data_IF_437734808317
#
_entry.id   IF_437734808317
#
_cell.length_a   1.000
_cell.length_b   1.000
_cell.length_c   1.000
_cell.angle_alpha   90.00
_cell.angle_beta   90.00
_cell.angle_gamma   90.00
#
_symmetry.space_group_name_H-M   'P 1'
#
loop_
_entity.id
_entity.type
_entity.pdbx_description
1 polymer ?
#
# COMPACT_ATOMS: atom_id res chain seq x y z
N UNK A 1 -17.59 1.86 -8.65
CA UNK A 1 -17.08 2.93 -9.71
C UNK A 1 -17.08 2.00 -11.20
N UNK A 2 -18.03 2.91 -12.07
CA UNK A 2 -18.01 2.51 -13.29
C UNK A 2 -17.87 3.29 -14.17
N UNK A 3 -16.87 2.87 -15.25
CA UNK A 3 -17.33 4.13 -16.66
C UNK A 3 -17.82 3.24 -17.76
N UNK A 4 -18.76 4.30 -18.31
CA UNK A 4 -19.50 3.52 -19.51
C UNK A 4 -18.81 4.31 -20.76
N UNK A 5 -19.11 4.38 -22.08
CA UNK A 5 -19.27 5.28 -22.82
C UNK A 5 -20.34 5.87 -23.15
N UNK A 6 -20.57 6.90 -23.62
CA UNK A 6 -21.68 7.54 -24.06
C UNK A 6 -22.12 6.62 -25.38
N UNK A 7 -23.56 6.21 -25.26
CA UNK A 7 -24.27 5.34 -26.37
C UNK A 7 -24.46 5.90 -27.66
N UNK A 8 -24.57 7.17 -27.65
CA UNK A 8 -24.98 7.97 -28.61
C UNK A 8 -23.29 9.34 -29.07
N UNK A 9 -22.59 8.99 -28.40
CA UNK A 9 -21.25 9.93 -28.74
C UNK A 9 -20.07 8.74 -27.87
N UNK A 10 -19.19 7.85 -28.79
CA UNK A 10 -18.09 7.74 -28.37
C UNK A 10 -16.81 8.17 -28.03
N UNK A 11 -16.97 9.73 -28.24
CA UNK A 11 -16.29 10.56 -27.71
C UNK A 11 -16.36 11.35 -26.52
N UNK A 12 -17.27 10.65 -25.56
CA UNK A 12 -18.35 11.17 -24.04
C UNK A 12 -18.21 9.62 -23.58
N UNK A 13 -18.27 9.98 -22.40
CA UNK A 13 -18.29 9.14 -21.16
C UNK A 13 -18.98 9.54 -19.89
N UNK A 14 -19.93 8.33 -19.44
CA UNK A 14 -19.91 8.24 -17.83
C UNK A 14 -19.53 7.77 -17.11
N UNK A 15 -18.43 8.26 -15.99
CA UNK A 15 -17.90 8.04 -15.00
C UNK A 15 -18.97 7.75 -13.60
N UNK A 16 -19.32 7.07 -12.97
CA UNK A 16 -20.07 6.90 -11.36
C UNK A 16 -18.65 6.37 -10.81
N UNK A 17 -18.25 7.47 -9.52
CA UNK A 17 -17.85 7.53 -8.18
C UNK A 17 -18.58 8.07 -7.23
N UNK A 18 -18.53 6.67 -6.32
CA UNK A 18 -19.24 6.60 -4.98
C UNK A 18 -20.88 7.19 -4.97
N UNK A 19 -21.15 6.73 -6.68
CA UNK A 19 -23.24 7.14 -6.07
C UNK A 19 -23.05 8.09 -7.13
N UNK A 20 -22.37 8.79 -7.55
CA UNK A 20 -22.53 10.22 -7.96
C UNK A 20 -21.89 10.02 -10.01
N UNK A 21 -22.45 10.48 -10.53
CA UNK A 21 -21.89 10.14 -12.08
C UNK A 21 -21.78 11.17 -12.88
N UNK A 22 -20.64 11.05 -13.32
CA UNK A 22 -20.12 12.87 -14.14
C UNK A 22 -19.94 12.32 -15.74
N UNK A 23 -20.84 13.27 -16.42
CA UNK A 23 -20.63 13.04 -17.78
C UNK A 23 -19.39 13.73 -18.21
N UNK A 24 -18.83 13.09 -19.31
CA UNK A 24 -16.98 13.79 -19.66
C UNK A 24 -16.84 13.57 -20.39
N UNK A 25 -15.63 14.00 -21.50
CA UNK A 25 -15.39 14.25 -22.86
C UNK A 25 -13.90 13.66 -22.90
N UNK A 26 -13.79 12.82 -23.85
CA UNK A 26 -12.53 12.00 -23.70
C UNK A 26 -11.63 13.15 -24.81
N UNK A 27 -10.31 13.20 -24.60
CA UNK A 27 -9.38 14.00 -25.53
C UNK A 27 -9.55 13.68 -26.97
N UNK A 28 -9.49 15.03 -28.07
CA UNK A 28 -9.48 14.93 -28.94
C UNK A 28 -8.97 13.44 -30.00
N UNK A 29 -9.08 13.19 -30.40
CA UNK A 29 -8.81 11.83 -31.28
C UNK A 29 -9.18 10.29 -30.58
N UNK A 30 -9.38 10.28 -29.31
CA UNK A 30 -9.79 9.38 -28.47
C UNK A 30 -11.70 8.93 -28.48
N UNK A 31 -11.60 7.78 -28.24
CA UNK A 31 -12.86 7.32 -27.35
C UNK A 31 -13.05 7.02 -26.44
N UNK A 32 -14.71 7.23 -25.83
CA UNK A 32 -14.64 5.56 -24.25
C UNK A 32 -14.46 4.48 -24.76
N UNK A 33 -13.51 3.51 -23.76
CA UNK A 33 -13.28 2.46 -24.21
C UNK A 33 -14.49 1.70 -23.50
N UNK A 34 -15.31 0.85 -24.45
CA UNK A 34 -16.27 0.02 -23.87
C UNK A 34 -15.91 -1.51 -23.30
N UNK A 35 -14.76 -1.50 -22.78
CA UNK A 35 -14.27 -2.81 -21.65
C UNK A 35 -13.39 -1.83 -20.83
N UNK A 36 -12.68 -0.68 -21.00
CA UNK A 36 -12.08 -0.16 -19.45
C UNK A 36 -12.73 1.02 -19.44
N UNK A 37 -11.47 1.38 -18.16
CA UNK A 37 -12.41 3.18 -18.21
C UNK A 37 -11.23 4.14 -18.37
N UNK A 38 -11.25 4.02 -19.82
CA UNK A 38 -9.91 4.60 -20.07
C UNK A 38 -10.52 5.79 -21.50
N UNK A 39 -9.78 7.13 -21.78
CA UNK A 39 -10.07 6.96 -23.33
C UNK A 39 -8.90 6.58 -23.97
N UNK A 40 -9.23 5.85 -25.28
CA UNK A 40 -8.08 5.04 -26.05
C UNK A 40 -8.21 5.30 -27.66
N UNK A 41 -7.47 5.40 -28.25
CA UNK A 41 -7.62 5.21 -29.51
C UNK A 41 -8.63 4.81 -30.69
N UNK A 42 -9.11 5.56 -31.14
CA UNK A 42 -10.79 4.38 -31.78
C UNK A 42 -10.49 3.10 -32.41
N UNK A 43 -9.40 2.85 -32.83
CA UNK A 43 -9.19 1.37 -33.26
C UNK A 43 -8.66 0.36 -31.78
N UNK A 44 -8.69 0.52 -30.38
CA UNK A 44 -8.68 0.45 -29.27
C UNK A 44 -9.63 0.64 -28.19
N UNK A 45 -10.58 1.72 -28.71
CA UNK A 45 -11.85 2.04 -27.74
C UNK A 45 -13.07 0.96 -27.97
N UNK A 46 -13.28 0.85 -28.75
CA UNK A 46 -14.13 -0.43 -29.21
C UNK A 46 -15.83 0.06 -28.77
N UNK A 47 -16.01 0.92 -28.94
CA UNK A 47 -16.52 1.93 -28.80
C UNK A 47 -17.65 1.81 -30.28
N UNK A 48 -17.08 2.25 -30.88
CA UNK A 48 -16.98 2.20 -32.64
C UNK A 48 -17.15 1.42 -33.18
N UNK A 49 -16.51 0.59 -33.16
CA UNK A 49 -15.95 -1.00 -33.69
C UNK A 49 -17.04 -2.31 -32.99
N UNK A 50 -18.04 -2.26 -33.00
CA UNK A 50 -19.05 -3.53 -32.64
C UNK A 50 -18.67 -4.67 -33.48
N UNK A 51 -18.71 -4.55 -34.42
CA UNK A 51 -17.94 -5.51 -35.58
C UNK A 51 -16.95 -6.03 -35.96
N UNK A 52 -15.97 -6.24 -34.73
CA UNK A 52 -14.49 -6.98 -35.48
C UNK A 52 -14.13 -7.52 -33.73
N UNK A 53 -14.48 -8.67 -33.78
CA UNK A 53 -14.08 -9.73 -33.28
C UNK A 53 -12.71 -9.95 -33.25
N UNK A 54 -11.70 -9.06 -32.24
CA UNK A 54 -9.69 -9.22 -32.81
C UNK A 54 -9.40 -10.72 -32.59
N UNK A 55 -9.33 -11.50 -33.07
CA UNK A 55 -8.81 -12.87 -33.46
C UNK A 55 -7.27 -12.00 -32.94
N UNK A 56 -7.27 -12.32 -32.09
CA UNK A 56 -5.32 -12.05 -31.75
C UNK A 56 -4.70 -13.46 -31.92
N UNK A 57 -3.69 -13.02 -33.21
CA UNK A 57 -2.79 -13.85 -33.96
C UNK A 57 -1.57 -13.83 -32.92
N UNK A 58 -1.61 -15.14 -32.07
CA UNK A 58 -0.54 -15.60 -31.34
C UNK A 58 0.97 -15.48 -32.49
N UNK A 59 1.83 -14.61 -31.58
CA UNK A 59 3.77 -15.40 -31.88
C UNK A 59 3.52 -16.06 -30.72
N UNK A 60 3.87 -16.98 -30.78
CA UNK A 60 4.71 -18.04 -29.93
C UNK A 60 6.02 -17.68 -29.14
N UNK A 61 5.68 -17.26 -28.11
CA UNK A 61 7.38 -16.83 -27.49
C UNK A 61 7.19 -16.08 -26.29
N UNK A 62 6.35 -15.43 -26.28
CA UNK A 62 6.17 -14.69 -25.19
C UNK A 62 5.38 -14.67 -23.73
N UNK A 63 5.70 -14.88 -22.53
CA UNK A 63 5.12 -14.70 -21.05
C UNK A 63 4.08 -13.75 -21.36
N UNK A 64 2.49 -14.23 -21.00
CA UNK A 64 1.23 -13.23 -21.33
C UNK A 64 1.41 -12.60 -19.91
N UNK A 65 1.26 -11.42 -20.00
CA UNK A 65 0.97 -10.96 -18.73
C UNK A 65 -0.11 -11.24 -18.31
N UNK A 66 -0.40 -11.23 -17.25
CA UNK A 66 -1.62 -11.56 -16.22
C UNK A 66 -2.65 -10.56 -16.57
N UNK A 67 -3.81 -11.37 -16.52
CA UNK A 67 -5.18 -10.43 -16.84
C UNK A 67 -5.69 -9.77 -15.51
N UNK A 68 -5.13 -8.55 -15.33
CA UNK A 68 -5.56 -7.63 -14.85
C UNK A 68 -7.04 -7.00 -14.52
N UNK A 69 -7.43 -7.59 -13.88
CA UNK A 69 -9.34 -7.97 -13.35
C UNK A 69 -9.64 -6.71 -12.53
N UNK A 70 -10.52 -6.63 -12.47
CA UNK A 70 -11.59 -5.48 -11.75
C UNK A 70 -11.03 -5.36 -10.24
N UNK A 71 -10.44 -6.36 -9.68
CA UNK A 71 -10.19 -6.05 -8.38
C UNK A 71 -8.91 -6.72 -8.04
N UNK A 72 -7.77 -6.53 -8.96
CA UNK A 72 -6.58 -7.25 -8.74
C UNK A 72 -5.81 -5.86 -8.90
N UNK A 73 -4.99 -5.97 -7.59
CA UNK A 73 -3.92 -5.13 -7.47
C UNK A 73 -2.19 -6.11 -7.65
N UNK A 74 -1.36 -5.79 -8.15
CA UNK A 74 0.40 -6.63 -8.36
C UNK A 74 0.84 -5.86 -9.06
N UNK A 75 1.81 -6.20 -8.92
CA UNK A 75 3.44 -5.33 -9.72
C UNK A 75 4.19 -6.52 -9.98
N UNK A 76 4.12 -6.93 -11.71
CA UNK A 76 5.14 -7.84 -12.32
C UNK A 76 6.27 -7.13 -13.33
N UNK A 77 7.42 -7.72 -12.92
CA UNK A 77 8.64 -7.40 -14.20
C UNK A 77 8.30 -7.87 -15.17
N UNK A 78 8.82 -6.99 -16.25
CA UNK A 78 8.83 -7.50 -17.86
C UNK A 78 9.71 -8.58 -17.85
N UNK A 79 9.65 -9.57 -18.89
CA UNK A 79 10.31 -10.47 -18.80
C UNK A 79 11.08 -10.95 -19.69
N UNK A 80 11.18 -9.32 -20.77
CA UNK A 80 12.27 -9.40 -21.78
C UNK A 80 13.24 -7.88 -21.39
N UNK A 81 12.46 -6.83 -20.55
CA UNK A 81 12.71 -5.93 -20.71
C UNK A 81 13.33 -5.44 -19.23
N UNK A 82 14.27 -5.75 -18.26
CA UNK A 82 14.42 -5.29 -16.63
C UNK A 82 14.33 -3.98 -15.86
N UNK A 83 14.46 -3.15 -17.11
CA UNK A 83 13.77 -1.60 -17.01
C UNK A 83 12.18 -1.29 -16.78
N UNK A 84 11.76 -2.45 -17.09
CA UNK A 84 10.22 -2.68 -17.23
C UNK A 84 9.67 -2.90 -16.37
N UNK A 85 8.59 -2.58 -15.62
CA UNK A 85 7.06 -3.51 -14.97
C UNK A 85 5.67 -3.05 -15.31
N UNK A 86 4.96 -3.81 -14.75
CA UNK A 86 3.11 -3.94 -15.08
C UNK A 86 2.99 -3.39 -13.74
N UNK A 87 2.25 -2.29 -13.91
CA UNK A 87 0.95 -1.90 -12.02
C UNK A 87 -0.43 -2.36 -12.75
N UNK A 88 -0.94 -3.58 -11.83
CA UNK A 88 -2.54 -3.53 -12.06
C UNK A 88 -2.71 -2.76 -11.10
N UNK A 89 -3.94 -2.36 -10.77
CA UNK A 89 -5.00 -1.47 -10.19
C UNK A 89 -6.30 -1.48 -10.80
N UNK A 90 -6.93 -2.74 -10.05
CA UNK A 90 -8.57 -2.42 -10.07
C UNK A 90 -8.83 -2.39 -11.45
N UNK A 91 -8.27 -3.04 -12.30
CA UNK A 91 -8.52 -3.61 -13.61
C UNK A 91 -7.78 -2.74 -14.98
N UNK A 92 -6.82 -1.76 -14.23
CA UNK A 92 -5.88 -0.64 -15.13
C UNK A 92 -4.37 -1.01 -15.06
N UNK A 93 -4.02 -1.72 -15.82
CA UNK A 93 -2.80 -2.19 -16.37
C UNK A 93 -2.13 -1.52 -16.84
N UNK A 94 -0.57 -0.86 -16.13
CA UNK A 94 0.50 -0.12 -17.13
C UNK A 94 1.32 -0.62 -17.21
N UNK A 95 2.42 -0.08 -18.03
CA UNK A 95 3.91 0.13 -18.30
C UNK A 95 4.53 1.30 -17.64
N UNK A 96 5.37 0.84 -16.31
CA UNK A 96 6.07 1.68 -15.86
C UNK A 96 7.06 1.03 -16.33
N UNK A 97 8.66 2.19 -16.50
CA UNK A 97 9.89 2.20 -16.66
C UNK A 97 10.72 2.40 -15.45
N UNK A 98 11.36 1.94 -15.14
CA UNK A 98 12.84 2.52 -13.88
C UNK A 98 13.77 3.92 -15.12
N UNK A 99 13.99 4.70 -13.90
CA UNK A 99 15.16 5.48 -14.41
C UNK A 99 16.09 5.10 -15.24
N UNK A 100 16.90 4.98 -15.65
CA UNK A 100 18.37 4.93 -16.35
C UNK A 100 19.37 4.68 -15.02
N UNK A 101 19.99 3.11 -15.31
CA UNK A 101 20.64 2.93 -14.40
C UNK A 101 20.43 2.26 -13.13
N UNK A 102 18.53 1.94 -13.37
CA UNK A 102 17.86 1.31 -12.53
C UNK A 102 17.48 0.51 -12.74
N UNK A 103 16.98 -1.30 -11.95
CA UNK A 103 16.20 -1.89 -12.77
C UNK A 103 15.23 -2.41 -11.73
N UNK A 104 14.39 -2.97 -12.08
CA UNK A 104 12.72 -3.04 -11.12
C UNK A 104 13.37 -4.47 -10.50
N UNK A 105 13.16 -4.68 -9.42
CA UNK A 105 13.06 -5.50 -8.25
C UNK A 105 11.48 -6.04 -8.00
N UNK A 106 11.73 -7.78 -9.07
CA UNK A 106 10.46 -8.51 -8.65
C UNK A 106 10.05 -8.91 -7.57
N UNK A 107 11.19 -8.83 -6.44
CA UNK A 107 11.43 -9.08 -4.78
C UNK A 107 11.11 -7.97 -4.36
N UNK A 108 11.29 -7.21 -4.34
CA UNK A 108 11.25 -5.69 -3.69
C UNK A 108 10.19 -4.95 -4.06
N UNK A 109 9.72 -5.33 -5.11
CA UNK A 109 8.54 -4.59 -6.23
C UNK A 109 9.03 -3.17 -5.99
N UNK A 110 10.53 -2.66 -6.54
CA UNK A 110 11.32 -1.22 -6.73
C UNK A 110 11.54 -1.29 -8.05
N UNK A 111 12.00 -0.07 -8.10
CA UNK A 111 13.57 0.06 -9.08
C UNK A 111 14.66 0.49 -8.18
N UNK A 112 15.49 -0.23 -8.45
CA UNK A 112 17.15 -0.67 -7.48
C UNK A 112 18.02 -0.29 -8.63
N UNK A 113 19.33 0.03 -8.08
CA UNK A 113 20.46 0.35 -8.89
C UNK A 113 20.80 -1.31 -9.43
N UNK A 114 21.51 -0.72 -10.77
CA UNK A 114 21.67 -2.31 -11.46
C UNK A 114 22.46 -2.98 -11.29
N UNK A 115 23.49 -2.53 -10.22
CA UNK A 115 24.62 -3.18 -9.56
C UNK A 115 23.68 -4.09 -8.51
N UNK A 116 22.33 -3.77 -8.22
CA UNK A 116 21.98 -4.41 -6.75
C UNK A 116 20.87 -5.08 -7.14
N UNK A 117 20.64 -5.71 -8.83
CA UNK A 117 19.32 -6.40 -8.95
C UNK A 117 20.02 -7.56 -10.69
N UNK A 118 20.13 -8.75 -10.25
CA UNK A 118 19.94 -9.30 -11.46
C UNK A 118 18.84 -9.74 -11.77
N UNK A 119 18.89 -9.40 -13.39
CA UNK A 119 17.59 -9.21 -14.88
C UNK A 119 17.25 -11.05 -14.51
N UNK A 120 16.14 -11.62 -13.63
CA UNK A 120 15.97 -13.10 -13.74
C UNK A 120 14.87 -13.24 -15.24
N UNK A 121 15.78 -14.14 -16.40
CA UNK A 121 15.56 -14.23 -16.94
C UNK A 121 14.54 -16.40 -16.66
N UNK A 122 13.32 -16.05 -16.63
CA UNK A 122 12.59 -17.63 -16.04
C UNK A 122 13.37 -18.79 -16.77
N UNK A 123 13.85 -18.99 -16.29
CA UNK A 123 14.64 -20.99 -16.07
C UNK A 123 14.99 -20.96 -14.93
N UNK A 124 14.57 -20.48 -13.91
CA UNK A 124 15.52 -21.19 -12.56
C UNK A 124 14.35 -21.68 -11.53
N UNK A 125 14.14 -22.64 -11.15
CA UNK A 125 12.43 -23.16 -10.69
C UNK A 125 12.76 -22.66 -9.43
N UNK A 126 10.85 -22.27 -8.96
CA UNK A 126 10.52 -21.95 -7.68
C UNK A 126 11.02 -21.33 -6.88
N UNK A 127 11.20 -19.97 -7.19
CA UNK A 127 11.01 -19.05 -5.61
C UNK A 127 10.31 -20.11 -4.42
N UNK A 128 11.47 -20.67 -3.79
CA UNK A 128 10.71 -20.96 -2.12
C UNK A 128 9.23 -20.62 -1.81
N UNK A 129 8.43 -20.94 -1.98
CA UNK A 129 6.93 -20.50 -1.54
C UNK A 129 6.74 -20.52 -0.53
N UNK A 130 7.02 -19.14 0.44
CA UNK A 130 6.92 -18.43 1.44
C UNK A 130 5.37 -18.63 2.20
N UNK A 131 5.26 -19.60 2.92
CA UNK A 131 3.72 -19.73 3.36
C UNK A 131 3.51 -18.93 4.01
N UNK A 132 2.52 -17.86 3.07
CA UNK A 132 2.19 -16.66 3.66
C UNK A 132 0.67 -16.48 4.34
N UNK A 133 1.05 -16.79 5.73
CA UNK A 133 0.14 -17.11 6.59
C UNK A 133 -0.77 -16.12 7.20
N UNK A 134 0.28 -14.52 7.00
CA UNK A 134 -1.09 -13.47 6.76
C UNK A 134 -1.89 -13.14 6.11
N UNK A 135 -2.34 -13.85 4.93
CA UNK A 135 -3.74 -13.69 4.19
C UNK A 135 -4.23 -15.00 3.92
N UNK A 136 -3.45 -16.15 4.96
CA UNK A 136 -4.14 -17.86 4.80
C UNK A 136 -6.01 -17.38 5.06
N UNK A 137 -6.65 -16.80 5.99
CA UNK A 137 -7.61 -16.73 6.67
C UNK A 137 -8.52 -15.76 5.88
N UNK A 138 -8.06 -15.01 4.49
CA UNK A 138 -8.52 -14.00 3.84
C UNK A 138 -8.36 -14.51 1.90
N UNK A 139 -8.52 -15.57 2.01
CA UNK A 139 -8.24 -16.33 0.43
C UNK A 139 -9.43 -15.87 0.01
N UNK A 140 -10.64 -15.80 0.53
CA UNK A 140 -12.04 -15.89 -0.16
C UNK A 140 -12.03 -13.77 -0.58
N UNK A 141 -11.24 -13.02 0.07
CA UNK A 141 -11.56 -11.74 -0.17
C UNK A 141 -11.03 -10.93 -1.40
N UNK A 142 -11.82 -10.78 -2.22
CA UNK A 142 -10.42 -9.83 -3.56
C UNK A 142 -9.83 -9.08 -3.05
N UNK A 143 -9.92 -8.37 -1.46
CA UNK A 143 -8.77 -7.23 -1.45
C UNK A 143 -9.34 -6.96 0.41
N UNK A 144 -8.08 -7.06 1.16
CA UNK A 144 -7.86 -6.39 2.37
C UNK A 144 -6.90 -6.08 2.91
N UNK A 145 -6.99 -4.92 3.61
CA UNK A 145 -6.08 -4.60 4.43
C UNK A 145 -5.75 -4.59 5.71
N UNK A 146 -4.20 -5.30 6.04
CA UNK A 146 -4.41 -5.62 7.41
C UNK A 146 -3.29 -5.12 8.18
N UNK A 147 -3.06 -4.61 9.36
CA UNK A 147 -1.99 -4.04 9.93
C UNK A 147 -0.33 -4.81 10.04
N UNK A 148 0.76 -4.22 9.91
CA UNK A 148 2.02 -5.37 10.20
C UNK A 148 2.34 -5.57 12.09
N UNK A 149 1.87 -6.68 12.16
CA UNK A 149 2.05 -6.60 13.75
C UNK A 149 3.30 -6.58 14.74
N UNK A 150 4.12 -6.43 13.70
CA UNK A 150 5.50 -5.67 14.31
C UNK A 150 5.65 -4.19 13.79
N UNK A 151 5.37 -3.56 13.05
CA UNK A 151 4.82 -2.20 12.38
C UNK A 151 4.34 -1.63 12.22
N UNK A 152 3.76 -0.76 12.48
CA UNK A 152 2.45 0.39 12.54
C UNK A 152 2.37 1.12 11.22
N UNK A 153 3.44 1.55 11.10
CA UNK A 153 3.56 2.33 9.89
C UNK A 153 3.62 1.44 8.31
N UNK A 154 3.86 -0.44 8.83
CA UNK A 154 3.96 -1.19 7.52
C UNK A 154 2.11 -1.95 7.34
N UNK A 155 2.15 -1.84 6.49
CA UNK A 155 0.36 -2.77 6.18
C UNK A 155 0.60 -3.95 5.29
N UNK A 156 -0.25 -5.49 5.30
CA UNK A 156 -0.48 -6.11 4.02
C UNK A 156 -1.43 -5.28 3.37
N UNK A 157 -1.08 -5.88 1.76
CA UNK A 157 -2.29 -5.82 1.22
C UNK A 157 -2.48 -7.20 0.72
N UNK A 158 -3.66 -7.90 0.96
CA UNK A 158 -3.61 -9.29 0.73
C UNK A 158 -5.20 -9.18 -0.57
N UNK A 159 -4.54 -10.06 -1.66
CA UNK A 159 -5.75 -9.95 -2.54
C UNK A 159 -5.55 -11.79 -3.26
N UNK A 160 -6.84 -12.14 -2.91
CA UNK A 160 -7.30 -13.73 -2.50
C UNK A 160 -6.07 -14.57 -2.12
N UNK A 161 -5.49 -14.18 -1.17
CA UNK A 161 -4.96 -14.84 0.03
C UNK A 161 -3.27 -14.88 -0.58
N UNK A 162 -3.16 -13.92 -1.12
CA UNK A 162 -1.70 -13.05 -1.38
C UNK A 162 -1.47 -12.04 -0.16
N UNK A 163 -0.30 -11.76 -0.38
CA UNK A 163 0.18 -10.51 0.93
C UNK A 163 0.94 -9.88 -0.55
N UNK A 164 1.24 -8.69 0.08
CA UNK A 164 1.78 -7.35 -0.35
C UNK A 164 2.29 -6.80 1.00
N UNK A 165 3.43 -6.45 1.20
CA UNK A 165 4.01 -5.68 2.68
C UNK A 165 3.86 -4.10 1.52
N UNK A 166 3.65 -3.20 2.35
CA UNK A 166 3.33 -1.86 1.88
C UNK A 166 4.23 -1.02 3.63
N UNK A 167 4.48 0.17 3.37
CA UNK A 167 4.99 1.35 4.43
C UNK A 167 4.08 2.63 3.73
N UNK A 168 3.59 3.14 5.01
CA UNK A 168 2.78 4.72 4.76
C UNK A 168 4.07 5.45 5.29
N UNK A 169 3.80 6.60 4.54
CA UNK A 169 4.95 7.65 4.43
C UNK A 169 5.28 8.29 5.64
N UNK A 170 5.94 8.93 5.26
CA UNK A 170 6.62 9.64 7.01
C UNK A 170 6.16 10.00 7.53
N UNK A 171 5.72 10.08 9.41
CA UNK A 171 5.00 10.54 10.12
C UNK A 171 3.42 9.20 9.94
N UNK A 172 3.18 8.98 9.43
CA UNK A 172 1.77 7.95 9.16
C UNK A 172 2.26 6.85 9.60
N UNK A 173 0.73 6.30 10.24
CA UNK A 173 0.59 5.01 10.30
C UNK A 173 -0.52 4.50 10.06
N UNK A 174 -0.70 3.21 9.27
CA UNK A 174 -1.78 2.44 9.19
C UNK A 174 -2.60 2.15 10.42
N UNK A 175 -4.17 2.78 9.99
CA UNK A 175 -5.37 2.37 10.87
C UNK A 175 -5.86 1.37 10.14
N UNK A 176 -5.89 0.17 10.73
CA UNK A 176 -6.55 -1.06 10.13
C UNK A 176 -8.64 -0.84 10.38
N UNK A 177 -8.32 0.41 10.94
CA UNK A 177 -10.00 0.36 11.59
C UNK A 177 -10.44 1.82 10.55
N UNK A 178 -9.69 2.46 9.72
CA UNK A 178 -10.13 3.27 9.05
C UNK A 178 -9.77 2.75 7.83
N UNK A 179 -8.59 1.59 7.03
CA UNK A 179 -8.47 0.93 5.95
C UNK A 179 -7.39 2.31 5.43
N UNK A 180 -6.95 3.36 6.41
CA UNK A 180 -5.78 4.05 5.77
C UNK A 180 -4.66 4.61 6.37
N UNK A 181 -3.79 5.11 5.49
CA UNK A 181 -2.47 5.97 6.82
C UNK A 181 -3.18 7.00 7.23
N UNK A 182 -2.89 7.23 8.49
CA UNK A 182 -3.14 8.33 9.10
C UNK A 182 -2.41 9.04 9.68
N UNK A 183 -2.37 10.30 10.34
CA UNK A 183 -1.22 11.04 10.82
C UNK A 183 -0.56 9.92 12.53
N UNK A 184 0.48 9.55 12.46
CA UNK A 184 0.65 8.53 13.74
C UNK A 184 0.29 8.74 15.15
N UNK A 185 0.37 9.95 15.25
CA UNK A 185 -0.60 10.80 16.59
C UNK A 185 -2.28 10.13 16.31
N UNK A 186 -2.65 10.04 15.55
CA UNK A 186 -4.07 9.52 15.68
C UNK A 186 -4.16 7.92 15.64
N UNK A 187 -3.29 7.14 15.68
CA UNK A 187 -3.05 5.91 15.12
C UNK A 187 -2.75 5.37 17.02
N UNK A 188 -3.48 4.32 17.54
CA UNK A 188 -2.84 3.44 18.39
C UNK A 188 -2.32 2.54 18.39
N UNK A 189 -0.83 2.67 18.07
CA UNK A 189 0.37 1.60 17.55
C UNK A 189 0.01 0.12 18.53
N UNK A 190 -0.34 -0.54 17.59
CA UNK A 190 -0.37 -2.19 18.83
C UNK A 190 0.92 -3.24 19.02
N UNK A 191 2.00 -2.66 17.68
CA UNK A 191 3.77 -2.98 18.34
C UNK A 191 4.21 -2.89 19.30
N UNK A 192 3.56 -1.60 19.60
CA UNK A 192 4.24 -1.37 21.20
C UNK A 192 3.88 -1.94 22.66
N UNK A 193 2.77 -3.29 21.95
CA UNK A 193 3.04 -3.72 23.20
C UNK A 193 3.31 -5.78 22.88
N UNK A 194 4.34 -5.93 23.11
CA UNK A 194 4.65 -7.19 22.71
C UNK A 194 3.19 -8.68 22.94
N UNK A 195 3.39 -9.73 22.02
CA UNK A 195 1.89 -10.10 22.12
C UNK A 195 2.31 -10.89 23.97
N UNK A 196 1.02 -10.84 24.71
CA UNK A 196 1.37 -11.26 26.19
C UNK A 196 1.50 -10.75 27.22
N UNK A 197 2.17 -9.97 26.63
CA UNK A 197 3.06 -9.04 28.07
C UNK A 197 1.99 -7.97 28.32
N UNK A 198 2.49 -7.56 29.83
CA UNK A 198 1.81 -6.82 30.98
C UNK A 198 2.94 -5.60 31.35
N UNK A 199 2.79 -5.06 30.59
CA UNK A 199 3.96 -3.77 31.36
C UNK A 199 3.53 -1.86 31.13
N UNK A 200 4.14 -1.01 31.56
CA UNK A 200 4.15 -0.03 30.86
C UNK A 200 4.73 0.63 29.82
N UNK A 201 5.00 1.18 29.12
CA UNK A 201 5.44 1.87 28.36
C UNK A 201 4.89 3.32 27.54
N UNK A 202 6.01 4.05 27.51
CA UNK A 202 6.09 5.38 27.15
C UNK A 202 5.08 6.02 26.03
N UNK A 203 4.68 6.20 25.72
CA UNK A 203 3.87 6.61 24.67
C UNK A 203 5.05 7.36 23.19
N UNK A 204 5.19 7.11 22.49
CA UNK A 204 6.10 7.54 21.21
C UNK A 204 5.88 9.14 20.81
N UNK A 205 4.18 9.31 21.13
CA UNK A 205 3.54 10.51 20.30
C UNK A 205 3.65 11.89 21.49
N UNK A 206 3.60 11.01 22.50
CA UNK A 206 3.54 12.41 23.28
C UNK A 206 4.25 12.02 24.86
N UNK A 207 5.15 12.92 25.63
CA UNK A 207 5.48 12.20 27.11
C UNK A 207 4.71 13.22 27.88
N UNK A 208 2.74 13.35 27.31
CA UNK A 208 2.17 13.50 28.99
C UNK A 208 1.37 12.54 28.89
N UNK A 209 1.85 10.80 28.14
CA UNK A 209 1.14 10.00 28.02
C UNK A 209 1.85 8.93 28.17
N UNK A 210 1.16 7.79 28.76
CA UNK A 210 1.81 6.44 28.49
C UNK A 210 0.82 5.51 28.65
N UNK A 211 1.47 4.44 27.58
CA UNK A 211 0.19 2.86 27.48
C UNK A 211 0.54 1.85 28.52
N UNK A 212 -0.30 1.52 28.75
CA UNK A 212 -0.39 0.09 29.65
C UNK A 212 -1.14 -0.91 28.36
N UNK A 213 0.32 -1.55 28.71
CA UNK A 213 -0.31 -2.97 27.70
C UNK A 213 -1.15 -4.10 28.95
N UNK A 214 -1.90 -4.50 28.30
CA UNK A 214 -2.53 -5.44 29.33
C UNK A 214 -2.10 -6.61 28.62
N UNK A 215 -1.88 -7.75 28.34
CA UNK A 215 -1.98 -8.67 27.56
C UNK A 215 -1.34 -9.00 26.77
N UNK A 216 -0.87 -7.55 26.05
CA UNK A 216 -0.27 -7.19 24.66
C UNK A 216 -1.42 -6.13 24.12
N UNK A 217 -2.68 -5.86 24.65
CA UNK A 217 -3.99 -4.79 24.69
C UNK A 217 -2.92 -3.42 24.84
N UNK A 218 -3.03 -2.59 23.81
CA UNK A 218 -2.79 -1.17 24.48
C UNK A 218 -3.74 -0.40 25.00
N UNK A 219 -3.54 0.16 26.05
CA UNK A 219 -4.68 1.26 26.68
C UNK A 219 -3.54 1.94 27.00
N UNK A 220 -3.79 3.68 26.62
CA UNK A 220 -3.35 4.73 26.06
C UNK A 220 -3.96 5.02 27.60
N UNK A 221 -3.14 5.94 28.49
CA UNK A 221 -3.36 6.73 29.71
C UNK A 221 -2.48 8.20 29.76
N UNK A 222 -3.62 9.38 30.57
CA UNK A 222 -2.63 10.24 30.77
C UNK A 222 -2.61 10.36 32.37
N UNK A 223 -1.49 11.19 31.85
CA UNK A 223 -0.65 11.49 33.35
C UNK A 223 -0.93 12.94 33.94
N UNK A 224 -1.31 13.05 34.74
CA UNK A 224 -1.89 14.23 35.74
C UNK A 224 -1.39 15.44 35.11
N UNK A 225 -2.06 16.69 35.26
CA UNK A 225 -1.94 17.87 34.39
C UNK A 225 -0.27 18.38 34.90
N UNK A 226 0.74 18.31 33.99
CA UNK A 226 2.34 19.36 33.86
C UNK A 226 2.68 17.95 34.05
N UNK A 227 2.60 16.58 34.39
CA UNK A 227 3.47 15.57 34.26
C UNK A 227 3.33 15.00 33.21
N UNK A 228 4.75 14.24 33.18
CA UNK A 228 5.32 13.60 32.23
C UNK A 228 5.74 12.01 32.65
N UNK A 229 5.55 10.93 31.42
CA UNK A 229 6.11 9.82 31.74
C UNK A 229 7.56 9.21 31.97
N UNK A 230 7.84 9.06 33.28
CA UNK A 230 9.17 8.34 33.25
C UNK A 230 9.29 6.77 32.98
N UNK A 231 10.13 6.43 32.21
CA UNK A 231 9.92 5.25 31.53
C UNK A 231 10.73 4.13 32.31
N UNK A 232 11.91 5.07 33.59
CA UNK A 232 12.86 4.23 34.12
C UNK A 232 12.34 4.14 35.36
N UNK A 233 11.60 4.66 35.69
CA UNK A 233 10.79 5.02 37.11
C UNK A 233 9.21 3.82 36.99
N UNK A 234 8.75 4.28 35.22
CA UNK A 234 7.29 3.38 35.46
C UNK A 234 6.29 4.32 35.71
N UNK A 235 6.57 5.71 36.21
CA UNK A 235 5.73 6.41 36.38
C UNK A 235 5.46 7.88 36.12
N UNK A 236 4.64 8.72 36.39
CA UNK A 236 4.32 10.19 35.97
C UNK A 236 4.81 10.77 36.62
N UNK A 237 5.91 12.03 36.64
CA UNK A 237 6.74 13.09 37.59
C UNK A 237 6.76 14.31 36.64
N UNK A 238 6.39 15.29 37.63
CA UNK A 238 6.74 16.85 37.36
C UNK A 238 7.53 17.50 36.18
N UNK A 239 7.21 17.79 35.34
CA UNK A 239 8.06 17.88 34.67
C UNK A 239 9.67 18.75 34.70
N UNK A 240 9.41 19.58 35.57
CA UNK A 240 10.65 20.59 36.27
C UNK A 240 11.68 19.20 37.07
N UNK A 241 11.40 18.31 37.90
CA UNK A 241 11.57 17.41 38.52
C UNK A 241 13.16 16.45 37.25
N UNK A 242 13.08 15.94 35.82
CA UNK A 242 13.86 15.46 35.30
C UNK A 242 14.66 16.50 34.86
N UNK A 243 15.74 15.93 35.67
CA UNK A 243 17.04 16.92 35.60
C UNK A 243 17.96 16.33 34.95
N UNK A 244 18.38 17.10 34.05
CA UNK A 244 20.22 17.08 33.39
C UNK A 244 20.31 15.96 32.45
N UNK A 245 19.88 14.51 32.81
CA UNK A 245 20.16 13.81 31.59
C UNK A 245 19.01 12.69 31.05
N UNK A 246 17.90 12.53 32.04
CA UNK A 246 16.50 12.61 31.60
C UNK A 246 15.55 13.26 30.90
N UNK A 247 16.08 14.59 30.48
CA UNK A 247 16.09 15.11 29.72
C UNK A 247 16.41 14.80 28.37
N UNK A 248 17.38 14.46 28.51
CA UNK A 248 17.90 13.86 27.02
C UNK A 248 17.65 12.84 26.12
N UNK A 249 17.42 11.82 27.03
CA UNK A 249 16.71 10.59 26.68
C UNK A 249 15.54 10.62 26.11
N UNK A 250 14.54 11.82 27.02
CA UNK A 250 13.20 12.18 26.20
C UNK A 250 13.60 12.79 25.11
N UNK A 251 14.36 14.18 24.97
CA UNK A 251 14.77 14.60 23.65
C UNK A 251 15.11 13.59 22.58
N UNK A 252 15.62 12.36 23.05
CA UNK A 252 16.08 11.60 21.55
C UNK A 252 14.91 10.39 21.36
N UNK A 253 13.63 10.57 22.41
CA UNK A 253 13.17 9.70 22.07
C UNK A 253 12.29 10.30 21.08
N UNK A 254 11.83 11.71 21.30
CA UNK A 254 10.70 12.75 20.49
C UNK A 254 11.77 13.95 20.10
N UNK A 255 12.96 13.16 19.67
CA UNK A 255 13.81 14.58 18.31
C UNK A 255 13.43 14.00 16.77
N UNK A 256 12.99 12.82 17.12
CA UNK A 256 12.28 12.02 15.69
C UNK A 256 10.77 12.66 14.79
N UNK A 257 10.84 13.73 15.60
CA UNK A 257 9.20 14.03 14.91
C UNK A 257 9.11 15.21 15.28
N UNK A 258 10.44 15.85 14.97
CA UNK A 258 10.52 17.52 14.54
C UNK A 258 11.26 17.76 13.47
N UNK A 259 11.35 17.08 12.07
CA UNK A 259 12.10 17.46 10.89
C UNK A 259 11.06 16.75 10.14
#
# INVERSE_FOLDING_TARGET
MWFKPDPDDCESFYLCMFGEILHGNCPEGTEASSTSVACLPKELAGCSNSNQTIETTTPSGIQPVPHCGRYDIWIKADGNDCGKFYVCTFGYLTQETCVAGYKFSALDKKCLPESQVTCFKENDDTPKKWKDTVCEDYSNLPLVFLEDPKDCRRYYICSFGKSTLLHCPENFSFSAEKQICLPSDQVLCKSLCPSGATQFVADPQTESRYIICYRGTPLPQQCPHRHVFDPKLLTCRLRKELKGADSELLKYLFSFIRS
#
